data_IF_565039841246
#
_entry.id   IF_565039841246
#
_cell.length_a   1.000
_cell.length_b   1.000
_cell.length_c   1.000
_cell.angle_alpha   90.00
_cell.angle_beta   90.00
_cell.angle_gamma   90.00
#
_symmetry.space_group_name_H-M   'P 1'
#
loop_
_entity.id
_entity.type
_entity.pdbx_description
1 polymer ?
#
# COMPACT_ATOMS: atom_id res chain seq x y z
N UNK A 1 27.37 -14.47 1.01
CA UNK A 1 26.88 -14.49 -0.25
C UNK A 1 26.27 -12.64 -0.32
N UNK A 2 26.06 -12.27 -1.22
CA UNK A 2 25.10 -11.51 -1.70
C UNK A 2 23.88 -11.42 -2.01
N UNK A 3 22.89 -10.87 -1.25
CA UNK A 3 21.61 -11.06 -1.25
C UNK A 3 20.94 -10.24 -1.76
N UNK A 4 21.95 -9.32 -3.12
CA UNK A 4 20.99 -9.01 -4.39
C UNK A 4 21.59 -9.58 -5.10
N UNK A 5 22.40 -10.45 -5.38
CA UNK A 5 22.96 -11.66 -6.35
C UNK A 5 22.57 -12.75 -6.15
N UNK A 6 22.10 -13.30 -5.03
CA UNK A 6 20.79 -14.22 -4.69
C UNK A 6 19.78 -14.29 -5.39
N UNK A 7 19.15 -13.10 -5.07
CA UNK A 7 17.54 -12.25 -5.23
C UNK A 7 17.63 -12.11 -6.48
N UNK A 8 18.34 -11.88 -7.73
CA UNK A 8 18.40 -10.88 -8.80
C UNK A 8 17.40 -10.70 -9.50
N UNK A 9 16.64 -11.62 -9.68
CA UNK A 9 15.34 -12.37 -10.70
C UNK A 9 14.07 -11.67 -9.89
N UNK A 10 14.19 -11.44 -8.18
CA UNK A 10 12.87 -10.95 -7.81
C UNK A 10 12.89 -9.46 -7.46
N UNK A 11 14.43 -8.85 -7.40
CA UNK A 11 14.78 -7.63 -7.44
C UNK A 11 15.00 -6.60 -8.70
N UNK A 12 13.82 -5.66 -8.77
CA UNK A 12 13.12 -4.79 -9.91
C UNK A 12 14.35 -3.59 -9.86
N UNK A 13 15.13 -3.30 -8.74
CA UNK A 13 16.00 -2.08 -8.64
C UNK A 13 16.60 -2.08 -7.16
N UNK A 14 17.81 -1.55 -7.25
CA UNK A 14 17.99 -0.60 -5.81
C UNK A 14 17.75 0.60 -5.87
N UNK A 15 16.96 0.95 -4.54
CA UNK A 15 16.90 1.98 -4.26
C UNK A 15 17.98 3.02 -3.74
N UNK A 16 18.64 3.96 -3.76
CA UNK A 16 19.41 4.90 -3.00
C UNK A 16 18.74 5.72 -2.67
N UNK A 17 18.85 6.50 -1.52
CA UNK A 17 17.78 7.72 -0.78
C UNK A 17 18.19 8.09 0.15
N UNK A 18 18.15 9.73 0.63
CA UNK A 18 18.65 9.90 2.06
C UNK A 18 17.58 9.88 2.98
N UNK A 19 17.57 10.30 4.11
CA UNK A 19 17.40 9.67 5.36
C UNK A 19 15.80 9.53 5.31
N UNK A 20 14.53 9.63 4.27
CA UNK A 20 13.25 9.77 3.96
C UNK A 20 12.63 9.43 2.62
N UNK A 21 12.23 8.26 2.08
CA UNK A 21 11.39 7.35 1.18
C UNK A 21 10.38 7.68 1.24
N UNK A 22 9.42 8.80 0.04
CA UNK A 22 8.20 8.67 0.14
C UNK A 22 7.77 8.03 -1.48
N UNK A 23 7.26 6.81 -0.96
CA UNK A 23 6.59 5.81 -2.23
C UNK A 23 4.96 6.19 -2.38
N UNK A 24 5.09 7.42 -3.54
CA UNK A 24 3.34 7.39 -4.05
C UNK A 24 3.02 6.57 -5.16
N UNK A 25 2.17 5.96 -5.01
CA UNK A 25 1.23 5.37 -5.97
C UNK A 25 0.05 5.23 -6.33
N UNK A 26 -0.45 5.61 -7.21
CA UNK A 26 -1.92 5.79 -7.94
C UNK A 26 -2.11 4.18 -8.59
N UNK A 27 -3.43 3.48 -8.07
CA UNK A 27 -4.08 2.64 -8.85
C UNK A 27 -5.14 2.80 -9.67
N UNK A 28 -4.34 3.46 -11.27
CA UNK A 28 -5.20 3.80 -11.77
C UNK A 28 -6.11 2.96 -12.37
N UNK A 29 -7.15 2.44 -12.31
CA UNK A 29 -8.40 2.10 -12.55
C UNK A 29 -9.00 1.92 -11.66
N UNK A 30 -8.75 2.40 -10.79
CA UNK A 30 -9.99 3.23 -9.68
C UNK A 30 -9.86 4.53 -9.13
N UNK A 31 -9.37 5.15 -10.27
CA UNK A 31 -9.09 6.88 -10.62
C UNK A 31 -10.45 7.72 -11.72
N UNK A 32 -11.22 6.64 -12.03
CA UNK A 32 -12.16 6.67 -13.04
C UNK A 32 -13.62 6.14 -12.79
N UNK A 33 -14.72 6.61 -13.08
CA UNK A 33 -16.17 5.40 -12.51
C UNK A 33 -16.21 4.60 -12.98
N UNK A 34 -15.71 4.30 -14.42
CA UNK A 34 -15.85 3.33 -15.85
C UNK A 34 -14.95 2.29 -14.88
N UNK A 35 -13.60 2.78 -14.95
CA UNK A 35 -12.55 1.52 -13.89
C UNK A 35 -13.27 0.53 -12.68
N UNK A 36 -14.32 1.67 -11.97
CA UNK A 36 -14.48 1.48 -10.52
C UNK A 36 -15.46 -0.08 -11.30
N UNK A 37 -16.53 0.73 -12.31
CA UNK A 37 -17.74 -0.25 -12.28
C UNK A 37 -16.92 -2.03 -12.96
N UNK A 38 -15.96 -1.64 -13.64
CA UNK A 38 -15.11 -2.74 -13.89
C UNK A 38 -15.25 -3.84 -13.21
N UNK A 39 -14.26 -3.15 -11.92
CA UNK A 39 -13.62 -3.54 -10.82
C UNK A 39 -14.96 -4.61 -10.41
N UNK A 40 -15.85 -3.84 -9.61
CA UNK A 40 -17.04 -4.57 -9.05
C UNK A 40 -17.77 -5.26 -9.76
N UNK A 41 -17.45 -5.60 -11.70
CA UNK A 41 -18.15 -6.27 -11.71
C UNK A 41 -17.51 -7.64 -12.09
N UNK A 42 -16.38 -7.64 -12.00
CA UNK A 42 -15.68 -8.83 -12.02
C UNK A 42 -15.41 -9.41 -10.73
N UNK A 43 -15.38 -8.74 -9.69
CA UNK A 43 -15.74 -9.01 -7.86
C UNK A 43 -17.07 -9.34 -7.55
N UNK A 44 -17.96 -9.92 -8.55
CA UNK A 44 -19.77 -9.74 -8.47
C UNK A 44 -19.86 -9.10 -7.32
N UNK A 45 -19.87 -7.51 -6.78
CA UNK A 45 -19.81 -6.59 -5.97
C UNK A 45 -21.15 -5.53 -6.15
N UNK A 46 -22.27 -5.32 -5.92
CA UNK A 46 -22.91 -4.59 -5.98
C UNK A 46 -22.61 -3.48 -5.22
N UNK A 47 -23.19 -1.91 -6.05
CA UNK A 47 -22.72 -0.49 -5.80
C UNK A 47 -22.42 -0.41 -4.11
N UNK A 48 -23.49 -1.23 -4.02
CA UNK A 48 -24.30 -1.07 -1.90
C UNK A 48 -23.67 -1.86 -1.06
N UNK A 49 -22.86 -2.58 -1.26
CA UNK A 49 -22.11 -3.48 -0.80
C UNK A 49 -20.70 -3.14 -1.08
N UNK A 50 -20.10 -2.39 -2.01
CA UNK A 50 -18.98 -1.97 -1.62
C UNK A 50 -18.31 -1.89 -0.43
N UNK A 51 -19.07 -0.52 0.12
CA UNK A 51 -18.19 -0.10 1.62
C UNK A 51 -17.67 -1.12 2.66
N UNK A 52 -19.15 -2.31 2.82
CA UNK A 52 -18.22 -3.52 3.48
C UNK A 52 -17.03 -4.11 2.75
N UNK A 53 -17.01 -4.61 1.53
CA UNK A 53 -15.98 -4.66 0.39
C UNK A 53 -14.56 -3.96 0.97
N UNK A 54 -14.55 -2.93 0.75
CA UNK A 54 -13.49 -2.10 1.32
C UNK A 54 -13.11 -1.81 2.72
N UNK A 55 -13.61 -2.02 3.51
CA UNK A 55 -13.59 -2.40 5.11
C UNK A 55 -12.83 -3.84 4.77
N UNK A 56 -13.34 -4.59 4.92
CA UNK A 56 -12.35 -6.00 4.52
C UNK A 56 -11.30 -5.69 4.20
N UNK A 57 -10.80 -5.52 2.56
CA UNK A 57 -9.84 -5.21 1.89
C UNK A 57 -8.90 -4.16 2.80
N UNK A 58 -9.76 -3.35 3.21
CA UNK A 58 -8.67 -2.19 4.14
C UNK A 58 -8.24 -3.17 5.28
N UNK A 59 -8.90 -3.94 6.26
CA UNK A 59 -8.75 -4.62 7.60
C UNK A 59 -7.70 -5.56 7.52
N UNK A 60 -7.93 -6.51 5.91
CA UNK A 60 -6.50 -7.94 5.78
C UNK A 60 -5.32 -7.14 5.35
N UNK A 61 -5.46 -5.62 4.86
CA UNK A 61 -3.84 -4.84 4.42
C UNK A 61 -3.35 -4.62 5.70
N UNK A 62 -4.36 -4.18 6.45
CA UNK A 62 -3.86 -3.22 7.38
C UNK A 62 -3.25 -4.54 8.73
N UNK A 63 -3.37 -5.47 8.96
CA UNK A 63 -3.32 -6.70 9.74
C UNK A 63 -2.23 -7.57 9.17
N UNK A 64 -1.76 -7.32 7.71
CA UNK A 64 -0.70 -7.90 6.89
C UNK A 64 0.14 -6.84 7.30
N UNK A 65 0.50 -5.63 7.13
CA UNK A 65 0.75 -4.82 7.26
C UNK A 65 2.00 -4.67 8.64
N UNK A 66 0.75 -4.93 9.66
CA UNK A 66 1.07 -4.92 10.97
C UNK A 66 2.05 -6.10 11.71
N UNK A 67 1.82 -7.08 11.01
CA UNK A 67 2.22 -8.34 11.42
C UNK A 67 3.73 -8.13 10.88
N UNK A 68 4.08 -7.75 9.84
CA UNK A 68 5.27 -7.62 8.89
C UNK A 68 5.99 -6.69 9.54
N UNK A 69 5.59 -5.05 10.07
CA UNK A 69 6.05 -4.76 11.05
C UNK A 69 6.90 -4.97 12.26
N UNK A 70 5.94 -5.73 12.94
CA UNK A 70 6.31 -6.38 13.96
C UNK A 70 7.41 -7.77 13.77
N UNK A 71 7.09 -8.21 12.83
CA UNK A 71 8.06 -9.33 12.76
C UNK A 71 9.62 -8.86 11.89
N UNK A 72 9.47 -7.67 11.03
CA UNK A 72 10.83 -6.63 11.07
C UNK A 72 11.80 -5.45 11.52
N UNK A 73 10.53 -5.27 12.99
CA UNK A 73 11.13 -4.29 14.00
C UNK A 73 11.12 -3.04 13.84
N UNK A 74 9.79 -2.85 12.94
CA UNK A 74 10.03 -1.27 12.60
C UNK A 74 8.57 -1.08 12.98
N UNK A 75 8.38 0.61 13.45
CA UNK A 75 7.32 1.12 14.03
C UNK A 75 6.26 1.22 13.29
N UNK A 76 5.01 1.36 12.78
CA UNK A 76 4.25 2.30 11.80
C UNK A 76 3.47 3.04 12.52
N UNK A 77 3.22 4.11 11.86
CA UNK A 77 2.88 5.10 12.00
C UNK A 77 1.44 5.42 10.91
N UNK A 78 0.35 6.09 11.48
CA UNK A 78 -0.53 5.92 10.41
C UNK A 78 -0.98 7.83 10.16
N UNK A 79 -0.83 8.63 9.22
CA UNK A 79 -0.69 9.59 8.98
C UNK A 79 -2.40 10.12 9.11
N UNK A 80 -3.08 10.92 9.32
CA UNK A 80 -4.49 11.71 9.90
C UNK A 80 -4.28 12.51 8.53
N UNK A 81 -3.39 12.62 7.26
CA UNK A 81 -3.51 14.19 6.43
C UNK A 81 -2.50 12.98 5.57
N UNK A 82 -2.79 13.61 4.47
CA UNK A 82 -1.69 13.14 3.10
C UNK A 82 -0.90 14.40 3.44
N UNK A 83 -0.66 15.21 3.65
CA UNK A 83 0.40 16.49 3.92
C UNK A 83 1.76 16.04 4.80
N UNK A 84 2.57 15.21 4.05
CA UNK A 84 3.71 14.62 4.70
C UNK A 84 4.94 15.65 4.88
N UNK A 85 4.63 16.81 4.52
CA UNK A 85 5.34 17.70 4.87
C UNK A 85 5.73 17.79 5.95
N UNK A 86 4.92 17.87 7.24
CA UNK A 86 4.85 18.30 8.31
C UNK A 86 4.97 17.20 9.68
N UNK A 87 5.13 16.07 8.67
CA UNK A 87 5.83 14.74 10.05
C UNK A 87 7.05 14.89 10.22
N UNK A 88 7.53 16.49 10.81
CA UNK A 88 8.91 15.87 10.80
C UNK A 88 9.98 17.32 12.12
N UNK A 89 8.62 17.76 12.64
CA UNK A 89 8.57 18.79 13.37
C UNK A 89 7.86 18.14 14.98
N UNK A 90 7.86 16.94 15.22
CA UNK A 90 7.86 16.52 16.40
C UNK A 90 8.69 15.18 16.73
#
# INVERSE_FOLDING_TARGET
>A
MNFTEQHKQEIYGILHGFDRIILRGTVTNFFYPNGMMVYLSRTNTLLKDFPALAEVQTKALRAHLENLAKQSGVSIEYLNSVNLANVAEV
#
